data_IF_814005081977
#
_entry.id   IF_814005081977
#
_cell.length_a   1.000
_cell.length_b   1.000
_cell.length_c   1.000
_cell.angle_alpha   90.00
_cell.angle_beta   90.00
_cell.angle_gamma   90.00
#
_symmetry.space_group_name_H-M   'P 1'
#
loop_
_entity.id
_entity.type
_entity.pdbx_description
1 polymer ?
#
# COMPACT_ATOMS: atom_id res chain seq x y z
N UNK A 1 29.68 5.28 3.18
CA UNK A 1 28.52 4.62 2.09
C UNK A 1 27.80 3.46 2.91
N UNK A 2 26.07 3.67 2.58
CA UNK A 2 25.70 3.16 2.80
C UNK A 2 25.78 1.63 2.81
N UNK A 3 25.58 0.70 3.65
CA UNK A 3 26.14 -0.70 3.62
C UNK A 3 23.98 -1.18 3.86
N UNK A 4 24.01 -2.08 2.98
CA UNK A 4 22.94 -2.81 2.64
C UNK A 4 23.24 -4.04 3.81
N UNK A 5 22.08 -3.99 4.90
CA UNK A 5 22.36 -5.49 5.46
C UNK A 5 20.94 -6.19 5.18
N UNK A 6 21.62 -7.78 5.39
CA UNK A 6 20.07 -8.54 4.78
C UNK A 6 19.24 -8.61 5.97
N UNK A 7 17.77 -8.63 5.53
CA UNK A 7 16.91 -9.00 6.55
C UNK A 7 16.25 -9.80 6.44
N UNK A 8 16.15 -11.09 7.65
CA UNK A 8 15.67 -12.39 7.40
C UNK A 8 14.48 -12.29 8.50
N UNK A 9 14.48 -11.27 9.07
CA UNK A 9 13.06 -11.11 9.99
C UNK A 9 12.78 -9.85 9.90
N UNK A 10 12.17 -8.91 10.64
CA UNK A 10 11.73 -7.61 10.86
C UNK A 10 10.60 -7.25 12.02
N UNK A 11 10.58 -6.64 13.04
CA UNK A 11 9.61 -6.56 14.43
C UNK A 11 8.45 -5.67 14.01
N UNK A 12 9.11 -4.82 13.17
CA UNK A 12 8.19 -3.59 12.97
C UNK A 12 7.25 -4.31 11.46
N UNK A 13 7.74 -5.13 10.38
CA UNK A 13 6.28 -5.65 9.56
C UNK A 13 5.52 -6.84 10.51
N UNK A 14 4.25 -6.71 9.79
CA UNK A 14 3.37 -7.73 9.82
C UNK A 14 3.95 -9.14 9.61
N UNK A 15 3.27 -10.15 10.21
CA UNK A 15 3.77 -11.51 10.23
C UNK A 15 3.74 -11.86 8.91
N UNK A 16 2.70 -11.60 7.98
CA UNK A 16 2.34 -11.58 6.43
C UNK A 16 3.65 -11.85 5.66
N UNK A 17 3.92 -10.22 6.23
CA UNK A 17 4.96 -9.54 5.47
C UNK A 17 6.20 -10.48 6.10
N UNK A 18 6.85 -10.67 7.00
CA UNK A 18 7.96 -11.00 7.40
C UNK A 18 7.45 -12.93 6.80
N UNK A 19 6.74 -13.32 6.56
CA UNK A 19 6.94 -14.53 6.26
C UNK A 19 6.74 -14.90 4.72
N UNK A 20 6.38 -13.98 3.91
CA UNK A 20 7.31 -13.28 2.63
C UNK A 20 8.72 -13.22 2.06
N UNK A 21 9.76 -12.83 3.19
CA UNK A 21 10.64 -12.21 2.76
C UNK A 21 11.75 -13.46 2.55
N UNK A 22 11.51 -14.79 3.27
CA UNK A 22 12.93 -15.83 3.18
C UNK A 22 11.99 -16.50 1.04
N UNK A 23 10.59 -16.56 0.97
CA UNK A 23 10.44 -16.53 -0.02
C UNK A 23 10.60 -15.53 -1.27
N UNK A 24 10.86 -14.28 -0.92
CA UNK A 24 11.65 -13.72 -1.89
C UNK A 24 12.87 -13.74 -2.08
N UNK A 25 13.66 -13.96 -1.29
CA UNK A 25 15.38 -14.42 -0.98
C UNK A 25 15.12 -15.54 -2.35
N UNK A 26 14.40 -16.80 -1.94
CA UNK A 26 14.62 -18.08 -2.84
C UNK A 26 14.14 -17.44 -3.88
N UNK A 27 13.11 -16.79 -4.71
CA UNK A 27 12.74 -16.05 -5.83
C UNK A 27 14.10 -15.68 -6.86
N UNK A 28 14.64 -13.97 -5.77
CA UNK A 28 15.40 -13.36 -6.36
C UNK A 28 17.16 -14.44 -6.60
N UNK A 29 17.11 -15.11 -5.96
CA UNK A 29 18.44 -15.95 -5.80
C UNK A 29 18.04 -17.32 -7.24
N UNK A 30 17.40 -16.68 -7.91
CA UNK A 30 17.01 -17.11 -9.74
C UNK A 30 16.69 -16.55 -10.57
N UNK A 31 16.86 -14.92 -10.37
CA UNK A 31 16.68 -13.92 -11.21
C UNK A 31 18.01 -14.29 -11.79
N UNK A 32 17.65 -13.92 -13.15
CA UNK A 32 19.00 -14.10 -14.43
C UNK A 32 19.49 -12.56 -14.74
N UNK A 33 19.29 -11.48 -14.05
CA UNK A 33 20.04 -10.31 -13.77
C UNK A 33 19.61 -9.92 -12.66
N UNK A 34 20.14 -9.71 -11.22
CA UNK A 34 20.03 -9.67 -10.46
C UNK A 34 20.99 -8.23 -10.11
N UNK A 35 21.32 -7.68 -10.60
CA UNK A 35 22.29 -6.22 -10.55
C UNK A 35 21.11 -4.81 -11.50
N UNK A 36 20.11 -5.90 -11.37
CA UNK A 36 19.06 -4.92 -12.46
C UNK A 36 17.81 -4.58 -11.52
N UNK A 37 17.47 -5.45 -10.26
CA UNK A 37 16.89 -4.89 -9.64
C UNK A 37 17.16 -3.94 -8.47
N UNK A 38 16.11 -2.82 -8.47
CA UNK A 38 15.69 -1.87 -8.06
C UNK A 38 15.92 -2.09 -6.70
N UNK A 39 14.56 -2.15 -6.11
CA UNK A 39 13.63 -2.05 -4.93
C UNK A 39 12.30 -2.94 -4.88
N UNK A 40 11.88 -3.90 -3.15
CA UNK A 40 10.82 -4.21 -3.64
C UNK A 40 9.76 -3.17 -2.53
N UNK A 41 8.76 -2.45 -2.75
CA UNK A 41 7.66 -2.33 -1.39
C UNK A 41 6.60 -3.44 -1.25
N UNK A 42 6.38 -3.16 -0.04
CA UNK A 42 5.50 -3.94 0.27
C UNK A 42 4.31 -3.70 1.23
N UNK A 43 3.60 -3.97 0.79
CA UNK A 43 2.15 -3.55 1.64
C UNK A 43 1.49 -4.43 1.98
N UNK A 44 0.78 -4.56 3.28
CA UNK A 44 -0.13 -5.31 3.89
C UNK A 44 -1.48 -4.55 3.57
N UNK A 45 -2.84 -4.79 2.81
CA UNK A 45 -3.80 -4.54 3.22
C UNK A 45 -4.67 -5.32 3.19
N UNK A 46 -6.24 -4.91 3.16
CA UNK A 46 -7.15 -5.84 3.57
C UNK A 46 -7.88 -7.16 3.28
N UNK A 47 -7.36 -6.81 1.81
CA UNK A 47 -7.55 -7.85 0.45
C UNK A 47 -6.07 -8.93 0.10
N UNK A 48 -4.80 -8.29 1.08
CA UNK A 48 -3.87 -9.21 0.93
C UNK A 48 -2.65 -8.38 0.95
N UNK A 49 -1.60 -9.26 0.22
CA UNK A 49 -0.64 -7.73 0.33
C UNK A 49 -0.15 -8.04 -1.13
N UNK A 50 0.46 -6.59 -1.17
CA UNK A 50 0.57 -5.56 -2.51
C UNK A 50 1.93 -5.54 -2.70
N UNK A 51 2.83 -5.88 -3.54
CA UNK A 51 4.01 -5.80 -4.00
C UNK A 51 4.51 -4.94 -5.39
N UNK A 52 5.44 -3.79 -4.82
CA UNK A 52 5.88 -3.33 -6.07
C UNK A 52 7.53 -3.48 -6.52
N UNK A 53 7.35 -4.33 -7.79
CA UNK A 53 8.81 -4.45 -8.12
C UNK A 53 9.18 -3.45 -8.90
N UNK A 54 10.49 -3.15 -8.34
CA UNK A 54 11.14 -1.49 -9.60
C UNK A 54 12.36 -2.93 -10.06
N UNK A 55 12.26 -2.42 -11.36
CA UNK A 55 13.39 -3.33 -11.75
C UNK A 55 13.87 -1.58 -12.67
N UNK A 56 15.57 -1.85 -13.11
CA UNK A 56 15.83 -1.07 -14.18
C UNK A 56 16.10 -0.57 -15.27
N UNK A 57 15.90 -2.18 -15.73
CA UNK A 57 15.55 -2.32 -17.49
C UNK A 57 13.95 -3.17 -17.69
N UNK A 58 13.81 -3.41 -18.59
CA UNK A 58 12.65 -4.90 -19.31
C UNK A 58 13.03 -6.01 -18.34
N UNK A 59 12.05 -6.40 -17.70
CA UNK A 59 12.35 -7.53 -17.37
C UNK A 59 12.24 -8.39 -18.28
N UNK A 60 13.47 -9.58 -18.88
CA UNK A 60 12.93 -10.82 -19.37
C UNK A 60 11.67 -11.67 -19.45
N UNK A 61 11.44 -12.44 -20.20
CA UNK A 61 10.45 -13.14 -20.61
C UNK A 61 10.59 -14.52 -19.30
N UNK A 62 11.59 -15.52 -19.14
CA UNK A 62 12.18 -16.22 -18.20
C UNK A 62 11.66 -15.94 -16.97
N UNK A 63 12.13 -14.34 -16.08
CA UNK A 63 12.04 -13.70 -15.19
C UNK A 63 10.59 -12.76 -14.75
N UNK A 64 10.38 -13.06 -15.85
CA UNK A 64 8.30 -12.18 -15.71
C UNK A 64 7.72 -13.62 -15.66
N UNK A 65 7.91 -15.08 -16.38
CA UNK A 65 7.06 -15.61 -15.95
C UNK A 65 7.39 -16.42 -14.15
N UNK A 66 8.70 -16.35 -14.05
CA UNK A 66 9.22 -16.62 -12.91
C UNK A 66 8.07 -15.80 -11.52
N UNK A 67 8.12 -14.41 -11.60
CA UNK A 67 7.43 -13.80 -10.90
C UNK A 67 6.03 -13.76 -11.07
N UNK A 68 5.36 -14.13 -12.55
CA UNK A 68 4.08 -13.70 -12.26
C UNK A 68 3.38 -15.30 -11.20
N UNK A 69 4.53 -16.25 -11.75
CA UNK A 69 4.08 -17.90 -11.22
C UNK A 69 4.05 -17.69 -9.55
N UNK A 70 5.42 -16.91 -9.14
CA UNK A 70 5.65 -16.56 -7.44
C UNK A 70 4.11 -15.56 -7.12
N UNK A 71 3.72 -15.03 -7.78
CA UNK A 71 2.42 -13.80 -7.27
C UNK A 71 1.25 -14.87 -7.18
N UNK A 72 1.51 -15.75 -8.33
CA UNK A 72 -0.35 -16.50 -7.89
C UNK A 72 0.18 -17.74 -6.74
N UNK A 73 1.24 -17.89 -6.90
CA UNK A 73 1.41 -18.90 -5.40
C UNK A 73 1.44 -18.17 -4.29
N UNK A 74 1.71 -17.25 -4.10
CA UNK A 74 1.90 -16.18 -2.81
C UNK A 74 0.62 -15.24 -2.62
N UNK A 75 -0.54 -15.79 -3.82
CA UNK A 75 -1.47 -14.88 -3.54
C UNK A 75 -1.71 -13.14 -3.66
N UNK A 76 -0.23 -12.72 -4.04
CA UNK A 76 0.00 -11.44 -4.32
C UNK A 76 -0.28 -10.57 -5.11
N UNK A 77 -0.80 -8.95 -4.86
CA UNK A 77 -1.36 -8.14 -5.87
C UNK A 77 0.21 -7.38 -6.07
N UNK A 78 0.70 -8.06 -7.85
CA UNK A 78 1.71 -7.83 -8.47
C UNK A 78 1.69 -6.36 -9.46
N UNK A 79 2.45 -5.64 -8.58
CA UNK A 79 2.62 -4.19 -9.47
C UNK A 79 3.99 -4.12 -10.22
N UNK A 80 4.82 -3.79 -10.68
CA UNK A 80 6.13 -3.70 -11.78
C UNK A 80 6.32 -2.40 -12.49
N UNK A 81 7.31 -1.63 -11.78
CA UNK A 81 7.84 -0.84 -12.35
C UNK A 81 9.21 -0.45 -13.13
N UNK A 82 8.69 -0.73 -14.89
CA UNK A 82 9.81 -0.74 -15.38
C UNK A 82 9.94 1.08 -16.07
N UNK A 83 11.51 1.49 -15.88
CA UNK A 83 11.49 3.01 -16.15
C UNK A 83 10.82 3.84 -15.54
N UNK A 84 9.60 4.49 -15.71
CA UNK A 84 8.85 5.77 -15.07
C UNK A 84 7.29 5.32 -15.30
N UNK A 85 6.59 4.24 -15.70
CA UNK A 85 5.51 3.39 -15.84
C UNK A 85 5.43 2.25 -14.98
N UNK A 86 4.37 2.15 -13.86
CA UNK A 86 4.04 1.24 -13.41
C UNK A 86 2.85 0.49 -13.92
N UNK A 87 3.43 -0.96 -13.68
CA UNK A 87 1.88 -1.57 -14.71
C UNK A 87 1.49 -2.38 -13.89
N UNK A 88 0.23 -2.76 -13.64
CA UNK A 88 -0.43 -3.96 -12.78
C UNK A 88 -0.29 -5.38 -13.51
N UNK A 89 0.48 -5.90 -12.80
CA UNK A 89 0.37 -7.45 -14.00
C UNK A 89 -0.21 -8.75 -13.17
N UNK A 90 -0.44 -8.41 -11.88
CA UNK A 90 -1.55 -9.51 -11.36
C UNK A 90 -1.89 -9.33 -9.80
N UNK A 91 -3.29 -9.78 -9.63
CA UNK A 91 -3.94 -9.97 -8.40
C UNK A 91 -5.24 -8.68 -8.57
N UNK A 92 -5.39 -8.28 -7.59
CA UNK A 92 -6.30 -7.09 -7.53
C UNK A 92 -6.20 -5.58 -7.27
N UNK A 93 -6.91 -4.88 -6.94
CA UNK A 93 -6.35 -3.39 -6.78
C UNK A 93 -6.30 -3.54 -4.95
N UNK A 94 -5.32 -3.03 -4.31
CA UNK A 94 -4.93 -2.88 -2.65
C UNK A 94 -6.27 -1.83 -2.64
N UNK A 95 -7.00 -2.17 -1.22
CA UNK A 95 -7.86 -1.74 -0.51
C UNK A 95 -7.50 -1.60 0.99
N UNK A 96 -7.70 -0.98 1.84
CA UNK A 96 -8.28 -1.11 3.01
C UNK A 96 -9.53 -0.34 3.68
N UNK A 97 -9.73 -0.81 4.84
CA UNK A 97 -11.38 -0.32 5.31
C UNK A 97 -11.08 0.72 6.49
N UNK A 98 -11.96 1.83 6.24
CA UNK A 98 -12.26 2.69 7.13
C UNK A 98 -13.56 2.34 8.23
N UNK A 99 -13.80 1.54 8.68
CA UNK A 99 -15.19 1.30 9.25
C UNK A 99 -15.61 0.06 8.45
N UNK A 100 -17.13 -0.12 8.89
CA UNK A 100 -17.63 -1.27 8.16
C UNK A 100 -18.45 -0.86 6.50
N UNK A 101 -18.27 0.37 6.20
CA UNK A 101 -18.88 0.62 5.19
C UNK A 101 -18.31 1.68 4.09
N UNK A 102 -16.63 1.99 4.66
CA UNK A 102 -15.90 2.41 3.66
C UNK A 102 -14.51 1.76 3.54
N UNK A 103 -14.60 1.78 2.23
CA UNK A 103 -13.19 1.14 1.03
C UNK A 103 -12.87 1.78 0.88
N UNK A 104 -10.82 2.14 1.02
CA UNK A 104 -10.15 3.35 0.27
C UNK A 104 -9.69 2.53 -0.68
N UNK A 105 -9.69 1.87 -2.23
CA UNK A 105 -8.79 1.53 -2.92
C UNK A 105 -7.83 2.83 -2.60
N UNK A 106 -6.33 2.07 -3.14
CA UNK A 106 -5.43 3.14 -2.87
C UNK A 106 -4.11 2.52 -4.31
N UNK A 107 -3.34 3.62 -5.05
CA UNK A 107 -2.43 3.09 -5.75
C UNK A 107 -0.92 2.61 -4.80
N UNK A 108 -0.02 1.85 -5.34
CA UNK A 108 0.97 1.32 -4.39
C UNK A 108 2.02 2.14 -4.04
N UNK A 109 1.72 3.33 -5.17
CA UNK A 109 2.74 4.31 -4.36
C UNK A 109 2.04 5.56 -3.11
N UNK A 110 0.79 5.49 -3.27
CA UNK A 110 0.30 6.43 -2.05
C UNK A 110 0.53 5.91 -0.68
N UNK A 111 1.20 7.17 -0.28
CA UNK A 111 1.47 7.23 1.33
C UNK A 111 0.23 6.70 2.49
N UNK A 112 0.21 5.44 2.54
CA UNK A 112 -0.82 4.67 3.97
C UNK A 112 -0.35 4.61 5.18
N UNK A 113 -1.34 4.24 5.93
CA UNK A 113 -0.90 4.25 7.22
C UNK A 113 -0.49 2.85 7.54
N UNK A 114 0.80 2.27 7.81
CA UNK A 114 1.45 1.17 7.71
C UNK A 114 0.71 0.06 8.65
N UNK A 115 0.42 0.87 9.87
CA UNK A 115 -0.48 0.31 10.87
C UNK A 115 -2.07 -0.06 10.77
N UNK A 116 -2.82 -0.33 10.12
CA UNK A 116 -4.38 -0.26 10.24
C UNK A 116 -4.92 -0.11 11.19
N UNK A 117 -4.84 -0.45 12.27
CA UNK A 117 -4.90 -0.61 13.66
C UNK A 117 -5.16 0.19 14.13
N UNK A 118 -3.55 0.82 14.57
CA UNK A 118 -3.24 2.24 14.98
C UNK A 118 -4.05 3.45 14.20
N UNK A 119 -4.41 3.49 12.78
CA UNK A 119 -4.77 4.09 12.38
C UNK A 119 -6.31 4.62 12.09
N UNK A 120 -7.06 3.61 12.46
CA UNK A 120 -8.41 3.14 13.09
C UNK A 120 -8.45 3.77 14.52
N UNK A 121 -7.65 3.55 15.57
CA UNK A 121 -7.48 4.30 16.88
C UNK A 121 -7.58 6.02 16.46
N UNK A 122 -6.36 6.19 15.90
CA UNK A 122 -6.03 7.32 15.52
C UNK A 122 -7.56 8.44 15.27
N UNK A 123 -8.81 8.02 14.21
CA UNK A 123 -9.56 8.24 13.51
C UNK A 123 -10.43 7.92 14.35
N UNK A 124 -10.51 7.25 15.01
CA UNK A 124 -11.71 7.08 16.31
C UNK A 124 -10.98 8.40 17.43
N UNK A 125 -10.41 8.46 17.95
CA UNK A 125 -9.99 9.45 18.93
C UNK A 125 -10.04 10.59 18.62
N UNK A 126 -9.83 11.21 16.92
CA UNK A 126 -9.76 12.41 16.30
C UNK A 126 -11.45 12.83 16.09
N UNK A 127 -12.19 11.80 15.90
CA UNK A 127 -13.81 11.53 15.87
C UNK A 127 -14.36 11.83 17.29
N UNK A 128 -13.95 11.44 18.12
CA UNK A 128 -14.43 11.43 19.57
C UNK A 128 -14.22 12.97 20.35
N UNK A 129 -13.10 13.23 19.75
CA UNK A 129 -12.01 15.02 20.45
C UNK A 129 -13.00 15.79 19.86
N UNK A 130 -13.18 15.71 18.44
CA UNK A 130 -13.88 17.04 17.53
C UNK A 130 -15.63 17.16 18.22
N UNK A 131 -16.16 16.47 18.99
CA UNK A 131 -17.47 16.41 19.80
C UNK A 131 -18.32 16.72 18.31
N UNK A 132 -18.77 16.28 17.58
CA UNK A 132 -18.75 16.57 16.29
C UNK A 132 -20.60 16.66 16.44
N UNK A 133 -21.13 17.69 15.55
CA UNK A 133 -22.40 17.46 15.58
C UNK A 133 -23.16 17.34 13.93
N UNK A 134 -24.73 16.75 13.55
CA UNK A 134 -24.55 16.53 12.59
C UNK A 134 -25.15 17.46 11.47
N UNK A 135 -25.04 18.51 12.33
CA UNK A 135 -25.30 20.53 11.80
C UNK A 135 -24.05 20.65 11.20
N UNK A 136 -22.93 20.36 11.57
CA UNK A 136 -21.81 20.73 11.43
C UNK A 136 -20.71 20.98 9.97
N UNK A 137 -20.07 21.87 9.81
CA UNK A 137 -19.03 21.78 8.02
C UNK A 137 -17.84 21.39 8.73
N UNK A 138 -17.50 20.77 8.06
CA UNK A 138 -15.95 20.17 8.22
C UNK A 138 -14.98 20.36 7.41
N UNK A 139 -13.87 21.44 7.44
CA UNK A 139 -12.77 21.39 6.07
C UNK A 139 -11.73 19.89 6.75
N UNK A 140 -11.27 19.31 5.74
CA UNK A 140 -9.93 18.65 6.20
C UNK A 140 -8.77 19.04 5.19
N UNK A 141 -8.12 19.63 5.64
CA UNK A 141 -6.78 20.40 5.17
C UNK A 141 -5.78 19.07 4.94
N UNK A 142 -5.23 18.93 3.76
CA UNK A 142 -3.93 17.58 3.41
C UNK A 142 -4.56 16.63 3.90
N UNK A 143 -6.15 16.16 2.91
CA UNK A 143 -6.64 15.07 3.35
C UNK A 143 -6.27 14.20 2.58
N UNK A 144 -5.15 13.86 1.54
CA UNK A 144 -5.03 12.43 1.09
C UNK A 144 -5.81 11.98 0.26
N UNK A 145 -6.15 10.60 0.50
CA UNK A 145 -6.96 10.09 -0.03
C UNK A 145 -8.15 9.86 1.02
N UNK A 146 -8.18 10.84 1.72
CA UNK A 146 -10.07 11.32 2.71
C UNK A 146 -9.50 9.95 3.96
N UNK A 147 -8.27 9.75 4.08
CA UNK A 147 -8.80 9.03 5.90
C UNK A 147 -8.98 9.15 6.93
N UNK A 148 -9.47 10.65 7.28
CA UNK A 148 -10.31 11.44 8.19
C UNK A 148 -11.31 12.07 7.11
N UNK A 149 -11.73 12.74 6.42
CA UNK A 149 -12.48 13.24 5.37
C UNK A 149 -13.61 12.08 5.35
N UNK A 150 -13.71 11.21 4.86
CA UNK A 150 -14.45 9.64 4.85
C UNK A 150 -15.13 9.70 6.16
N UNK A 151 -14.61 9.38 7.19
CA UNK A 151 -15.28 8.89 8.50
C UNK A 151 -15.40 10.24 8.71
N UNK A 152 -15.49 11.57 8.83
CA UNK A 152 -16.10 12.89 8.85
C UNK A 152 -17.47 12.65 8.51
N UNK A 153 -17.23 12.63 7.16
CA UNK A 153 -18.26 12.99 6.00
C UNK A 153 -19.73 12.18 6.52
N UNK A 154 -19.56 10.67 7.48
CA UNK A 154 -20.53 10.09 8.05
C UNK A 154 -20.87 11.08 9.03
N UNK A 155 -20.43 11.90 10.18
CA UNK A 155 -21.00 12.23 11.19
C UNK A 155 -21.42 13.72 10.96
N UNK A 156 -21.23 14.77 9.74
CA UNK A 156 -21.81 15.84 9.63
C UNK A 156 -22.62 16.19 8.71
N UNK A 157 -22.53 17.64 8.32
CA UNK A 157 -23.71 18.13 7.78
C UNK A 157 -22.93 17.71 5.81
N UNK A 158 -22.04 18.47 6.08
CA UNK A 158 -20.57 18.35 4.80
C UNK A 158 -19.21 18.24 5.62
N UNK A 159 -18.43 17.55 4.72
CA UNK A 159 -16.84 17.33 4.84
C UNK A 159 -16.15 17.50 3.39
N UNK A 160 -15.68 18.45 3.69
CA UNK A 160 -14.41 18.91 2.47
C UNK A 160 -12.88 18.42 3.03
N UNK A 161 -12.70 18.05 1.92
CA UNK A 161 -11.37 17.82 1.86
C UNK A 161 -10.46 18.14 1.06
N UNK A 162 -9.16 18.86 1.14
CA UNK A 162 -8.05 19.62 0.23
C UNK A 162 -6.89 18.49 0.68
N UNK A 163 -6.23 18.75 -0.93
CA UNK A 163 -5.54 17.87 -1.23
C UNK A 163 -4.25 18.41 -2.52
N UNK A 164 -3.12 18.71 -1.99
CA UNK A 164 -2.22 19.40 -3.77
C UNK A 164 -2.05 18.48 -4.55
N UNK A 165 -2.12 16.51 -4.21
CA UNK A 165 -1.85 15.88 -4.98
C UNK A 165 -3.45 15.58 -5.93
N UNK A 166 -3.53 16.02 -7.14
CA UNK A 166 -4.46 15.42 -7.52
C UNK A 166 -4.43 14.07 -8.15
N UNK A 167 -3.99 13.06 -8.18
CA UNK A 167 -4.07 11.78 -8.01
C UNK A 167 -4.69 11.34 -6.72
N UNK A 168 -4.51 11.75 -5.96
CA UNK A 168 -5.02 11.15 -4.37
C UNK A 168 -6.71 11.68 -4.28
N UNK A 169 -7.14 12.51 -5.10
CA UNK A 169 -8.30 12.56 -4.59
C UNK A 169 -9.62 12.77 -6.14
N UNK A 170 -9.16 11.77 -7.04
CA UNK A 170 -9.39 10.99 -8.16
C UNK A 170 -10.30 10.13 -8.09
#
# INVERSE_FOLDING_TARGET
>A
SQQIIPIEHCLVLEQPLNDLLPKLTALFAQWSMPQQLGHIELVAADNGIAMLLRHIKNIGETDRTLLLRFAEQQQLMLFVQEHDSIEHWYGEQPYYRLGDDITLQFDIRDFIQINTELNRQMIATALDWLELNPQDHVLDLFCGMGNFTLPLSRKVKSAVGIEGVSAMVE
#
